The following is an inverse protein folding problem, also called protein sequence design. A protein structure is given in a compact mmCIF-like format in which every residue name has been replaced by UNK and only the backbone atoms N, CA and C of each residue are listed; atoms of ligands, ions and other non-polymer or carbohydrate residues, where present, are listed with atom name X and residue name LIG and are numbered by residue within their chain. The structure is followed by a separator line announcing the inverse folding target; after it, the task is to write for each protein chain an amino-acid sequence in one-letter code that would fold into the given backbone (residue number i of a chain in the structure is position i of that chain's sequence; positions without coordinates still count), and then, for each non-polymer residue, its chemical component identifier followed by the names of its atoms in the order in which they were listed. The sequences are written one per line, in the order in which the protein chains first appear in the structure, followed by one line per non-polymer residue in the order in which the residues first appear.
data_IF_548012003800
#
_entry.id   IF_548012003800
#
_cell.length_a   1.000
_cell.length_b   1.000
_cell.length_c   1.000
_cell.angle_alpha   90.00
_cell.angle_beta   90.00
_cell.angle_gamma   90.00
#
_symmetry.space_group_name_H-M   'P 1'
#
loop_
_entity.id
_entity.type
_entity.pdbx_description
1 polymer ?
#
# COMPACT_ATOMS: atom_id res chain seq x y z
N UNK A 1 -12.33 24.19 -11.18
CA UNK A 1 -11.87 23.02 -10.14
C UNK A 1 -11.13 23.11 -8.88
N UNK A 2 -10.88 22.79 -7.57
CA UNK A 2 -10.89 22.60 -6.83
C UNK A 2 -9.10 22.44 -6.90
N UNK A 3 -8.60 23.22 -6.05
CA UNK A 3 -7.18 22.78 -6.15
C UNK A 3 -6.67 21.85 -5.38
N UNK A 4 -5.04 21.75 -5.91
CA UNK A 4 -4.60 20.56 -5.36
C UNK A 4 -4.76 20.38 -4.03
N UNK A 5 -5.19 19.72 -3.04
CA UNK A 5 -4.32 19.86 -1.56
C UNK A 5 -3.00 19.63 -1.21
N UNK A 6 -2.39 19.26 -2.63
CA UNK A 6 -0.71 18.66 -2.37
C UNK A 6 -0.11 19.06 -4.00
N UNK A 7 0.63 19.76 -4.48
CA UNK A 7 0.89 20.28 -5.70
C UNK A 7 1.63 19.12 -6.57
N UNK A 8 2.00 18.75 -7.47
CA UNK A 8 3.24 18.07 -8.21
C UNK A 8 4.25 18.86 -7.65
N UNK A 9 4.52 20.08 -7.49
CA UNK A 9 5.43 20.68 -7.78
C UNK A 9 6.07 20.44 -5.71
N UNK A 10 5.35 20.33 -5.10
CA UNK A 10 5.77 20.27 -3.74
C UNK A 10 6.07 18.38 -3.65
N UNK A 11 5.48 17.85 -4.22
CA UNK A 11 5.98 16.55 -4.32
C UNK A 11 7.30 16.12 -5.09
N UNK A 12 7.52 16.69 -6.18
CA UNK A 12 8.92 16.83 -7.01
C UNK A 12 10.04 17.70 -5.86
N UNK A 13 9.87 18.38 -5.12
CA UNK A 13 10.68 19.22 -4.28
C UNK A 13 10.54 17.62 -2.90
N UNK A 14 10.12 17.21 -2.27
CA UNK A 14 10.20 16.35 -1.19
C UNK A 14 10.61 15.05 -1.88
N UNK A 15 10.62 14.75 -2.38
CA UNK A 15 11.30 13.46 -3.29
C UNK A 15 12.42 13.91 -3.91
N UNK A 16 12.89 15.30 -4.13
CA UNK A 16 14.26 15.62 -4.18
C UNK A 16 15.17 15.73 -2.73
N UNK A 17 14.54 16.16 -1.72
CA UNK A 17 14.65 16.57 -0.45
C UNK A 17 15.24 14.99 0.22
N UNK A 18 14.63 14.21 -0.18
CA UNK A 18 14.13 12.62 0.83
C UNK A 18 15.08 11.95 -0.43
N UNK A 19 16.00 12.38 -1.48
CA UNK A 19 17.08 11.84 -2.55
C UNK A 19 15.71 10.44 -3.02
N UNK A 20 14.82 10.89 -3.28
CA UNK A 20 13.96 8.92 -4.11
C UNK A 20 13.66 9.70 -5.79
N UNK A 21 13.46 8.25 -6.05
CA UNK A 21 12.48 8.85 -7.51
C UNK A 21 11.95 9.72 -7.46
N UNK A 22 11.41 10.34 -8.14
CA UNK A 22 9.96 11.40 -8.28
C UNK A 22 9.02 10.75 -8.59
N UNK A 23 8.32 10.94 -7.64
CA UNK A 23 6.96 9.90 -7.63
C UNK A 23 5.91 10.76 -8.18
N UNK A 24 6.11 11.34 -8.77
CA UNK A 24 5.25 12.36 -9.65
C UNK A 24 5.19 11.80 -11.21
N UNK A 25 5.82 10.78 -11.52
CA UNK A 25 6.20 10.40 -12.54
C UNK A 25 6.22 8.59 -12.70
N UNK A 26 5.59 8.48 -11.52
CA UNK A 26 5.73 6.94 -11.14
C UNK A 26 3.96 6.11 -12.65
N UNK A 27 4.77 5.06 -13.14
CA UNK A 27 3.47 4.32 -13.87
C UNK A 27 3.12 3.19 -12.99
N UNK A 28 3.73 2.70 -12.52
CA UNK A 28 3.15 1.48 -11.42
C UNK A 28 3.56 1.86 -10.22
N UNK A 29 3.24 1.51 -9.16
CA UNK A 29 2.60 1.35 -7.71
C UNK A 29 3.98 0.55 -6.97
N UNK A 30 4.79 0.56 -7.51
CA UNK A 30 6.45 -0.59 -7.38
C UNK A 30 7.15 0.89 -6.31
N UNK A 31 7.65 0.13 -5.19
CA UNK A 31 8.31 1.19 -4.52
C UNK A 31 9.58 0.33 -4.09
N UNK A 32 10.90 0.76 -4.62
CA UNK A 32 12.21 0.52 -3.67
C UNK A 32 12.18 0.50 -2.51
N UNK A 33 12.99 -1.31 -2.38
CA UNK A 33 12.82 -0.74 -0.56
C UNK A 33 13.86 0.20 0.24
N UNK A 34 14.56 0.87 -0.88
CA UNK A 34 15.64 1.80 -0.20
C UNK A 34 14.64 3.20 -0.05
N UNK A 35 13.99 3.69 -0.78
CA UNK A 35 13.07 4.66 -0.97
C UNK A 35 11.93 3.93 0.46
N UNK A 36 11.47 3.02 0.69
CA UNK A 36 11.02 2.30 1.58
C UNK A 36 11.40 2.86 2.86
N UNK A 37 12.64 2.46 3.08
CA UNK A 37 13.10 2.68 4.58
C UNK A 37 13.44 3.63 4.59
N UNK A 38 13.81 5.23 3.64
CA UNK A 38 14.11 6.53 3.88
C UNK A 38 12.91 6.91 4.55
N UNK A 39 11.47 6.71 3.90
CA UNK A 39 10.43 7.55 4.32
C UNK A 39 10.18 6.57 5.35
N UNK A 40 10.25 5.56 5.89
CA UNK A 40 9.98 4.45 6.76
C UNK A 40 10.60 5.59 8.66
N UNK A 41 11.59 5.75 8.24
CA UNK A 41 12.54 6.43 9.16
C UNK A 41 12.33 7.89 9.34
N UNK A 42 11.00 8.42 8.69
CA UNK A 42 10.98 9.85 8.40
C UNK A 42 9.62 9.85 9.18
N UNK A 43 8.94 8.48 9.04
CA UNK A 43 7.25 8.76 9.57
C UNK A 43 7.01 8.06 10.75
N UNK A 44 8.04 6.52 11.07
CA UNK A 44 7.93 5.91 12.47
C UNK A 44 8.67 6.55 13.40
N UNK A 45 8.36 7.33 13.52
CA UNK A 45 8.53 8.55 15.29
C UNK A 45 8.81 7.79 16.25
N UNK A 46 8.01 7.36 16.30
CA UNK A 46 7.33 6.39 17.93
C UNK A 46 8.04 5.21 17.77
N UNK A 47 9.14 4.26 16.32
CA UNK A 47 9.85 3.39 17.56
C UNK A 47 9.27 2.29 17.03
N UNK A 48 8.01 2.16 16.25
CA UNK A 48 6.79 0.64 16.15
C UNK A 48 8.34 -0.25 15.28
N UNK A 49 8.02 -1.36 15.94
CA UNK A 49 8.09 -2.49 15.06
C UNK A 49 7.77 -2.89 13.86
N UNK A 50 8.10 -2.27 13.12
CA UNK A 50 7.32 -2.39 11.38
C UNK A 50 8.28 -2.61 10.68
N UNK A 51 7.93 -3.91 9.91
CA UNK A 51 8.78 -4.59 9.05
C UNK A 51 8.72 -3.88 7.68
N UNK A 52 9.92 -3.72 7.09
CA UNK A 52 10.07 -2.94 5.51
C UNK A 52 9.32 -3.02 5.08
N UNK A 53 8.95 -4.36 4.55
CA UNK A 53 8.35 -5.42 3.38
C UNK A 53 6.92 -4.45 3.69
N UNK A 54 6.67 -5.13 5.26
CA UNK A 54 4.87 -4.89 5.36
C UNK A 54 4.16 -2.94 4.89
N UNK A 55 5.61 -2.17 5.10
CA UNK A 55 5.82 -0.66 4.96
C UNK A 55 5.68 -0.33 3.57
N UNK A 56 6.29 -0.93 2.65
CA UNK A 56 6.38 -1.00 1.34
C UNK A 56 5.49 -1.46 0.38
N UNK A 57 4.59 -2.60 0.91
CA UNK A 57 3.19 -2.96 0.78
C UNK A 57 2.33 -2.31 1.01
N UNK A 58 2.20 -1.63 1.95
CA UNK A 58 1.00 -0.45 2.44
C UNK A 58 1.28 1.24 0.93
N UNK A 59 2.74 1.27 1.48
CA UNK A 59 3.08 2.62 0.05
C UNK A 59 2.65 2.06 -0.95
N UNK A 60 2.65 0.54 -1.91
CA UNK A 60 2.00 0.36 -2.97
C UNK A 60 0.58 0.11 -2.91
N UNK A 61 0.16 -0.46 -1.72
CA UNK A 61 -1.34 -0.26 -1.83
C UNK A 61 -1.96 1.29 -1.90
N UNK A 62 -1.61 2.42 -1.44
CA UNK A 62 -1.71 3.73 -1.22
C UNK A 62 -1.49 4.51 -2.38
N UNK A 63 -0.51 4.10 -3.32
CA UNK A 63 0.01 4.42 -4.57
C UNK A 63 -1.25 3.95 -5.47
N UNK A 64 -1.32 2.61 -5.69
CA UNK A 64 -2.47 2.12 -6.22
C UNK A 64 -3.47 3.10 -6.79
N UNK A 65 -4.29 3.65 -5.55
CA UNK A 65 -4.97 4.27 -5.12
C UNK A 65 -4.90 5.85 -6.37
N UNK A 66 -3.68 6.50 -6.24
CA UNK A 66 -3.77 7.67 -6.71
C UNK A 66 -3.35 7.50 -8.03
N UNK A 67 -2.79 6.71 -8.80
CA UNK A 67 -2.47 6.43 -9.75
C UNK A 67 -3.74 5.89 -10.62
N UNK A 68 -4.91 5.47 -10.09
CA UNK A 68 -5.89 4.49 -10.74
C UNK A 68 -7.30 5.40 -11.02
N UNK A 69 -7.16 6.05 -9.37
CA UNK A 69 -8.48 6.76 -9.21
C UNK A 69 -8.29 8.70 -9.00
N UNK A 70 -7.98 8.98 -9.76
CA UNK A 70 -8.10 10.64 -10.18
C UNK A 70 -8.83 11.62 -9.56
N UNK A 71 -10.20 11.05 -9.36
CA UNK A 71 -10.95 11.53 -8.74
C UNK A 71 -11.21 11.21 -6.89
N UNK A 72 -10.24 10.72 -6.87
CA UNK A 72 -10.09 10.13 -5.41
C UNK A 72 -8.63 10.53 -5.17
N UNK A 73 -7.84 11.31 -6.10
CA UNK A 73 -6.42 11.34 -5.53
C UNK A 73 -6.13 12.62 -5.44
N UNK A 74 -6.21 12.17 -3.58
CA UNK A 74 -5.89 13.76 -2.67
C UNK A 74 -4.02 13.88 -2.23
N UNK A 75 -3.38 12.89 -2.73
CA UNK A 75 -1.69 13.00 -2.07
C UNK A 75 -0.84 13.28 -3.10
N UNK A 76 -1.55 13.25 -4.43
CA UNK A 76 -0.37 13.30 -5.37
C UNK A 76 1.23 12.39 -5.48
N UNK A 77 0.85 11.27 -5.02
CA UNK A 77 1.82 10.15 -4.59
C UNK A 77 3.09 11.19 -3.38
N UNK A 78 2.57 11.55 -2.62
CA UNK A 78 3.34 12.64 -1.92
C UNK A 78 3.97 11.72 -0.98
N UNK A 79 5.37 11.61 -0.63
CA UNK A 79 5.86 10.43 -0.02
C UNK A 79 5.64 10.21 1.39
N UNK A 80 5.53 11.35 1.92
CA UNK A 80 5.66 11.47 3.17
C UNK A 80 3.80 11.29 3.78
N UNK A 81 3.34 12.01 2.73
CA UNK A 81 1.97 11.83 3.32
C UNK A 81 1.10 10.25 3.03
N UNK A 82 2.07 9.70 2.05
CA UNK A 82 1.18 8.31 1.97
C UNK A 82 1.56 7.68 2.90
N UNK A 83 3.51 7.82 3.19
CA UNK A 83 3.72 6.99 4.45
C UNK A 83 3.53 7.28 6.10
N UNK A 84 2.64 8.48 5.86
CA UNK A 84 1.96 8.69 7.12
C UNK A 84 0.46 8.09 7.13
N UNK A 85 -0.15 7.74 5.76
CA UNK A 85 -0.95 6.74 5.71
C UNK A 85 -1.08 5.19 6.38
N UNK A 86 -0.21 5.24 5.88
CA UNK A 86 0.04 3.57 5.91
C UNK A 86 0.95 3.33 7.06
N UNK A 87 1.62 4.30 8.08
CA UNK A 87 1.82 4.19 9.66
C UNK A 87 0.36 4.62 10.33
N UNK A 88 -0.60 5.08 9.72
CA UNK A 88 -2.20 5.19 10.62
C UNK A 88 -2.45 3.70 10.49
N UNK A 89 -2.61 2.85 9.45
CA UNK A 89 -3.46 1.82 9.21
C UNK A 89 -2.32 1.09 10.19
N UNK A 90 -1.08 0.34 10.23
CA UNK A 90 -0.13 0.16 10.87
C UNK A 90 0.14 0.26 12.48
N UNK A 91 -0.69 1.03 12.71
CA UNK A 91 -1.00 1.64 14.28
C UNK A 91 -2.18 0.91 14.61
N UNK A 92 -3.10 0.58 13.85
CA UNK A 92 -4.07 -0.05 13.87
C UNK A 92 -4.33 -1.78 14.42
N UNK A 93 -3.38 -2.23 13.94
CA UNK A 93 -2.74 -3.79 13.59
C UNK A 93 -0.95 -3.72 12.81
N UNK A 94 -0.18 -4.45 13.02
CA UNK A 94 0.98 -4.18 12.27
C UNK A 94 0.46 -5.07 11.52
N UNK A 95 -0.46 -6.23 11.44
CA UNK A 95 -0.77 -7.23 10.06
C UNK A 95 -1.67 -6.46 9.28
N UNK A 96 -1.82 -5.55 9.09
CA UNK A 96 -2.96 -4.38 8.15
C UNK A 96 -3.39 -5.11 7.13
N UNK A 97 -1.97 -4.82 5.92
CA UNK A 97 -1.99 -5.46 4.84
C UNK A 97 -1.78 -6.93 4.36
N UNK A 98 -1.46 -7.28 5.36
CA UNK A 98 -2.08 -9.07 5.29
C UNK A 98 -3.46 -9.28 5.43
N UNK A 99 -4.27 -8.41 6.10
CA UNK A 99 -5.91 -8.69 6.44
C UNK A 99 -6.80 -7.71 4.78
N UNK A 100 -5.87 -6.80 4.79
CA UNK A 100 -6.56 -6.26 3.74
C UNK A 100 -6.12 -7.42 1.98
N UNK A 101 -5.45 -7.44 2.02
CA UNK A 101 -5.00 -8.35 0.69
C UNK A 101 -6.14 -9.36 0.91
N UNK A 102 -6.16 -10.50 1.83
CA UNK A 102 -7.52 -11.32 2.03
C UNK A 102 -8.71 -10.65 1.96
N UNK A 103 -9.10 -9.83 2.29
CA UNK A 103 -10.07 -8.77 1.96
C UNK A 103 -10.22 -7.95 0.32
N UNK A 104 -9.55 -7.99 0.15
CA UNK A 104 -9.98 -7.43 -1.77
C UNK A 104 -9.42 -8.85 -2.36
N UNK A 105 -9.17 -9.60 -2.09
CA UNK A 105 -9.73 -11.04 -3.20
C UNK A 105 -10.60 -11.74 -2.41
N UNK A 106 -10.96 -11.70 -1.59
CA UNK A 106 -12.37 -11.77 -1.52
C UNK A 106 -13.40 -11.41 -2.46
N UNK A 107 -13.48 -10.13 -2.10
CA UNK A 107 -14.35 -9.18 -3.27
C UNK A 107 -13.83 -9.57 -4.60
N UNK A 108 -12.78 -9.75 -5.35
CA UNK A 108 -12.63 -10.09 -6.49
C UNK A 108 -12.58 -11.45 -6.85
N UNK A 109 -12.64 -12.12 -5.96
CA UNK A 109 -13.17 -13.78 -5.89
C UNK A 109 -14.98 -13.47 -6.17
N UNK A 110 -15.81 -13.23 -5.05
CA UNK A 110 -16.95 -13.02 -5.80
C UNK A 110 -17.31 -12.05 -6.92
N UNK A 111 -16.96 -10.95 -7.05
CA UNK A 111 -17.05 -10.56 -8.37
C UNK A 111 -16.94 -11.40 -9.58
N UNK A 112 -15.75 -12.44 -9.79
CA UNK A 112 -15.64 -13.49 -11.04
C UNK A 112 -16.61 -14.51 -10.81
N UNK A 113 -17.26 -14.86 -9.48
CA UNK A 113 -18.31 -15.76 -9.66
C UNK A 113 -19.59 -15.33 -9.93
N UNK A 114 -19.77 -13.87 -9.37
CA UNK A 114 -21.18 -13.60 -10.02
C UNK A 114 -21.10 -13.21 -11.20
N UNK A 115 -19.81 -13.03 -12.15
CA UNK A 115 -19.57 -12.89 -13.33
C UNK A 115 -19.63 -14.02 -14.17
N UNK A 116 -19.80 -15.03 -13.57
CA UNK A 116 -19.43 -16.61 -13.97
C UNK A 116 -17.86 -16.94 -14.91
N UNK A 117 -17.16 -15.80 -14.82
CA UNK A 117 -15.85 -16.58 -14.74
C UNK A 117 -14.85 -17.07 -14.25
N UNK A 118 -15.17 -18.15 -14.47
CA UNK A 118 -14.27 -19.62 -13.59
C UNK A 118 -12.86 -18.99 -13.71
N UNK A 119 -12.36 -18.58 -14.66
CA UNK A 119 -10.77 -18.93 -15.04
C UNK A 119 -10.43 -18.18 -13.97
N UNK A 120 -11.09 -16.48 -14.23
CA UNK A 120 -10.67 -15.81 -12.87
C UNK A 120 -10.57 -16.08 -11.69
N UNK A 121 -11.96 -16.18 -11.65
CA UNK A 121 -12.47 -16.97 -10.11
C UNK A 121 -11.55 -17.95 -9.34
N UNK A 122 -11.07 -18.73 -10.15
CA UNK A 122 -9.97 -20.14 -9.99
C UNK A 122 -8.34 -19.12 -9.96
N UNK A 123 -8.53 -18.50 -10.19
CA UNK A 123 -7.23 -17.55 -10.21
C UNK A 123 -6.99 -16.72 -8.89
N UNK A 124 -8.20 -15.93 -8.71
CA UNK A 124 -8.53 -15.50 -7.67
C UNK A 124 -8.66 -16.51 -6.17
N UNK A 125 -9.23 -17.48 -6.09
CA UNK A 125 -9.24 -18.81 -5.35
C UNK A 125 -7.70 -19.07 -4.80
N UNK A 126 -7.01 -19.36 -5.53
CA UNK A 126 -5.43 -19.46 -5.63
C UNK A 126 -4.47 -18.87 -4.69
N UNK A 127 -4.94 -17.53 -5.26
CA UNK A 127 -4.34 -16.01 -4.67
C UNK A 127 -4.54 -16.02 -3.10
N UNK A 128 -6.10 -16.36 -3.29
CA UNK A 128 -6.70 -16.02 -1.64
C UNK A 128 -6.32 -16.89 -0.58
N UNK A 129 -5.84 -18.33 -0.90
CA UNK A 129 -5.44 -19.35 -0.45
C UNK A 129 -4.24 -19.32 -0.26
N UNK A 130 -3.04 -18.79 -0.76
CA UNK A 130 -1.77 -18.07 -0.34
C UNK A 130 -1.97 -16.72 0.32
N UNK A 131 -2.89 -15.62 0.83
CA UNK A 131 -2.41 -14.84 1.58
C UNK A 131 -3.38 -15.06 2.66
N UNK A 132 -4.42 -15.98 2.82
CA UNK A 132 -4.82 -16.10 3.96
C UNK A 132 -3.48 -17.72 4.80
N UNK A 133 -2.80 -18.42 4.10
CA UNK A 133 -1.59 -19.08 4.73
C UNK A 133 -0.63 -18.10 5.06
N UNK A 134 -0.26 -16.78 4.71
CA UNK A 134 0.38 -15.65 5.01
C UNK A 134 -0.06 -15.03 6.12
N UNK A 135 -1.46 -14.37 6.08
CA UNK A 135 -1.71 -14.20 7.35
C UNK A 135 -1.63 -14.88 9.04
N UNK A 136 -1.85 -16.37 8.19
CA UNK A 136 -2.40 -17.06 9.42
C UNK A 136 -0.72 -17.17 9.90
N UNK A 137 0.02 -17.25 9.22
CA UNK A 137 1.88 -17.17 9.51
C UNK A 137 1.92 -16.42 10.62
N UNK A 138 1.83 -14.89 10.29
CA UNK A 138 1.87 -13.77 10.56
C UNK A 138 0.95 -13.44 12.21
N UNK A 139 -0.22 -14.18 11.90
CA UNK A 139 -0.79 -14.24 13.51
C UNK A 139 -0.53 -15.66 14.21
N UNK A 140 0.08 -16.38 13.64
CA UNK A 140 0.67 -17.43 14.53
C UNK A 140 1.99 -16.90 15.09
N UNK A 141 2.92 -15.99 14.50
CA UNK A 141 4.09 -15.04 15.25
C UNK A 141 3.91 -14.36 16.47
N UNK A 142 2.82 -13.82 15.93
CA UNK A 142 2.38 -12.86 17.21
C UNK A 142 2.05 -13.81 18.14
N UNK A 143 1.86 -14.99 18.47
CA UNK A 143 0.55 -15.55 19.83
C UNK A 143 2.16 -16.29 20.43
N UNK A 144 3.37 -15.90 19.75
CA UNK A 144 3.98 -16.32 20.98
C UNK A 144 4.80 -15.46 21.93
#
# INVERSE_FOLDING_TARGET
MMADYITAEEVKRVCKDLKIRDWTKLKKAEVLPREGKIILAKVNTSGMKIRLSDFCTGLEVELEHGLRFEDANVTNNHPIVTGKIVLAHLKETLDYYQRLEVAELEGDLFKAVSAGDTKKAKGYFKRLAKARMALGKVESDQLK
#
